data_IF_527177058164
#
_entry.id   IF_527177058164
#
_cell.length_a   1.000
_cell.length_b   1.000
_cell.length_c   1.000
_cell.angle_alpha   90.00
_cell.angle_beta   90.00
_cell.angle_gamma   90.00
#
_symmetry.space_group_name_H-M   'P 1'
#
loop_
_entity.id
_entity.type
_entity.pdbx_description
1 polymer ?
#
# COMPACT_ATOMS: atom_id res chain seq x y z
N UNK A 1 -11.26 1.47 -26.12
CA UNK A 1 -10.82 1.07 -24.78
C UNK A 1 -9.95 0.05 -24.71
N UNK A 2 -8.91 0.50 -23.95
CA UNK A 2 -7.75 -0.83 -23.81
C UNK A 2 -7.91 -1.67 -22.80
N UNK A 3 -8.29 -2.71 -22.55
CA UNK A 3 -8.82 -3.61 -21.88
C UNK A 3 -7.74 -3.85 -20.54
N UNK A 4 -7.57 -3.09 -19.56
CA UNK A 4 -6.73 -3.53 -18.82
C UNK A 4 -6.85 -4.68 -17.62
N UNK A 5 -6.42 -5.87 -18.68
CA UNK A 5 -6.32 -7.39 -18.24
C UNK A 5 -5.05 -6.97 -17.13
N UNK A 6 -5.34 -6.55 -15.90
CA UNK A 6 -3.72 -6.95 -14.92
C UNK A 6 -3.84 -8.45 -14.79
N UNK A 7 -2.67 -8.90 -15.52
CA UNK A 7 -2.79 -10.84 -15.36
C UNK A 7 -2.00 -10.50 -14.24
N UNK A 8 -2.92 -11.13 -12.73
CA UNK A 8 -2.40 -11.68 -11.61
C UNK A 8 -1.40 -12.91 -12.21
N UNK A 9 -0.05 -12.90 -11.68
CA UNK A 9 0.69 -13.87 -11.95
C UNK A 9 -0.22 -15.13 -11.29
N UNK A 10 -0.07 -16.41 -11.95
CA UNK A 10 -0.38 -17.55 -11.50
C UNK A 10 -0.32 -17.83 -10.02
N UNK A 11 -0.94 -18.71 -9.37
CA UNK A 11 -0.69 -18.69 -7.67
C UNK A 11 0.54 -19.89 -8.03
N UNK A 12 1.60 -19.51 -7.23
CA UNK A 12 2.91 -20.58 -7.50
C UNK A 12 2.23 -22.38 -6.77
N UNK A 13 2.44 -23.04 -8.11
CA UNK A 13 1.71 -24.08 -8.12
C UNK A 13 2.13 -25.24 -6.93
N UNK A 14 0.95 -25.76 -6.06
CA UNK A 14 0.96 -26.05 -4.63
C UNK A 14 0.50 -25.12 -3.53
N UNK A 15 0.36 -23.55 -3.61
CA UNK A 15 -0.10 -23.18 -3.01
C UNK A 15 -1.95 -22.82 -3.24
N UNK A 16 -2.40 -24.02 -1.61
CA UNK A 16 -3.66 -23.92 -1.92
C UNK A 16 -4.51 -22.46 -1.04
N UNK A 17 -4.04 -21.15 -1.52
CA UNK A 17 -4.56 -20.13 -1.01
C UNK A 17 -5.89 -19.47 -1.94
N UNK A 18 -6.10 -18.35 -1.51
CA UNK A 18 -7.28 -17.15 -2.44
C UNK A 18 -6.58 -16.57 -3.13
N UNK A 19 -7.32 -16.49 -4.89
CA UNK A 19 -7.38 -16.10 -5.81
C UNK A 19 -6.29 -14.87 -5.69
N UNK A 20 -6.50 -13.86 -4.88
CA UNK A 20 -6.14 -12.43 -4.80
C UNK A 20 -5.73 -12.38 -3.11
N UNK A 21 -4.73 -12.88 -2.71
CA UNK A 21 -4.15 -12.92 -1.46
C UNK A 21 -3.13 -11.26 -1.16
N UNK A 22 -3.36 -10.79 -0.09
CA UNK A 22 -2.48 -9.73 -0.68
C UNK A 22 -1.13 -9.80 -0.66
N UNK A 23 -0.32 -8.74 -1.17
CA UNK A 23 0.65 -8.75 -1.55
C UNK A 23 1.86 -8.11 -0.45
N UNK A 24 2.85 -8.93 -0.21
CA UNK A 24 3.95 -8.55 0.62
C UNK A 24 4.82 -7.57 0.13
N UNK A 25 5.00 -6.33 0.99
CA UNK A 25 6.15 -5.13 0.14
C UNK A 25 7.34 -5.30 1.03
N UNK A 26 8.30 -5.29 0.78
CA UNK A 26 9.78 -5.50 1.19
C UNK A 26 10.17 -3.84 0.87
N UNK A 27 10.11 -3.53 1.80
CA UNK A 27 11.03 -1.67 1.05
C UNK A 27 12.54 -1.59 1.88
N UNK A 28 13.34 -1.74 0.54
CA UNK A 28 14.54 -1.26 0.83
C UNK A 28 15.30 -2.66 1.98
N UNK A 29 14.74 -3.83 1.86
CA UNK A 29 15.57 -5.06 2.69
C UNK A 29 16.88 -4.92 1.82
N UNK A 30 18.05 -5.51 3.67
CA UNK A 30 19.01 -4.69 3.50
C UNK A 30 19.72 -5.68 3.11
N UNK A 31 19.10 -7.32 3.73
CA UNK A 31 20.02 -8.49 3.85
C UNK A 31 19.13 -9.33 2.70
N UNK A 32 19.46 -10.22 1.81
CA UNK A 32 19.18 -11.38 0.95
C UNK A 32 18.44 -12.06 1.87
N UNK A 33 19.13 -12.82 3.07
CA UNK A 33 18.75 -14.10 3.88
C UNK A 33 17.34 -13.86 4.38
N UNK A 34 16.79 -12.65 4.79
CA UNK A 34 15.52 -12.00 5.96
C UNK A 34 14.57 -11.43 4.31
N UNK A 35 14.72 -11.69 2.88
CA UNK A 35 13.85 -11.85 1.91
C UNK A 35 13.64 -13.01 1.96
N UNK A 36 14.46 -14.13 1.86
CA UNK A 36 14.48 -15.42 1.51
C UNK A 36 13.71 -16.22 2.92
N UNK A 37 13.90 -15.22 4.05
CA UNK A 37 13.57 -15.76 4.95
C UNK A 37 11.92 -15.53 5.17
N UNK A 38 11.40 -14.48 4.56
CA UNK A 38 10.05 -13.87 4.54
C UNK A 38 9.35 -14.73 3.45
N UNK A 39 10.09 -15.07 2.08
CA UNK A 39 9.51 -16.10 1.01
C UNK A 39 8.41 -17.59 2.02
N UNK A 40 9.77 -18.13 3.05
CA UNK A 40 9.22 -19.01 3.62
C UNK A 40 7.83 -19.21 4.55
N UNK A 41 7.78 -18.19 4.82
CA UNK A 41 7.24 -17.50 5.86
C UNK A 41 5.87 -17.31 4.74
N UNK A 42 5.70 -16.33 4.07
CA UNK A 42 4.74 -16.30 2.81
C UNK A 42 4.32 -17.52 2.54
N UNK A 43 5.41 -18.54 2.22
CA UNK A 43 4.57 -20.15 1.58
C UNK A 43 4.30 -21.15 2.45
N UNK A 44 4.25 -20.71 3.89
CA UNK A 44 3.78 -21.41 5.03
C UNK A 44 2.36 -21.35 5.60
N UNK A 45 2.20 -20.61 4.73
CA UNK A 45 0.38 -19.69 4.86
C UNK A 45 -0.03 -19.29 3.60
N UNK A 46 0.63 -19.58 2.39
CA UNK A 46 -0.19 -19.44 1.60
C UNK A 46 -0.31 -18.08 0.84
N UNK A 47 0.67 -17.05 0.97
CA UNK A 47 0.57 -16.75 0.20
C UNK A 47 1.74 -16.10 -0.75
N UNK A 48 1.83 -15.52 -1.92
CA UNK A 48 2.84 -16.11 -3.22
C UNK A 48 3.12 -14.77 -4.06
N UNK A 49 2.43 -13.94 -3.49
CA UNK A 49 2.93 -12.40 -4.09
C UNK A 49 4.25 -11.34 -3.20
N UNK A 50 5.09 -12.01 -3.69
CA UNK A 50 6.50 -11.06 -2.91
C UNK A 50 6.42 -9.62 -3.75
N UNK A 51 6.57 -8.72 -3.36
CA UNK A 51 7.31 -6.95 -4.04
C UNK A 51 8.59 -6.57 -3.53
N UNK A 52 9.66 -6.29 -4.25
CA UNK A 52 10.51 -6.06 -3.57
C UNK A 52 10.99 -4.36 -3.76
N UNK A 53 10.91 -3.49 -3.45
CA UNK A 53 11.26 -2.27 -3.53
C UNK A 53 12.83 -1.58 -3.41
N UNK A 54 13.52 -1.35 -4.61
CA UNK A 54 15.33 -0.83 -4.18
C UNK A 54 15.27 -1.34 -2.89
N UNK A 55 15.83 -2.69 -3.40
CA UNK A 55 16.83 -4.04 -2.63
C UNK A 55 18.27 -3.33 -2.55
N UNK A 56 18.71 -3.38 -1.39
CA UNK A 56 19.81 -2.15 -1.17
C UNK A 56 21.19 -3.21 -2.05
N UNK A 57 21.19 -4.73 -1.58
CA UNK A 57 21.98 -5.65 -2.26
C UNK A 57 21.43 -5.96 -4.03
N UNK A 58 20.68 -5.50 -4.52
CA UNK A 58 20.33 -5.44 -5.81
C UNK A 58 19.27 -6.76 -5.66
N UNK A 59 18.76 -6.77 -7.12
CA UNK A 59 18.12 -8.36 -7.50
C UNK A 59 18.90 -8.65 -8.99
N UNK A 60 18.71 -9.76 -9.62
CA UNK A 60 18.07 -11.08 -8.59
C UNK A 60 19.51 -11.29 -7.29
N UNK A 61 19.29 -11.61 -6.31
CA UNK A 61 19.99 -11.99 -4.87
C UNK A 61 20.10 -13.80 -4.26
N UNK A 62 21.41 -14.25 -4.39
CA UNK A 62 21.44 -15.69 -4.44
C UNK A 62 21.32 -15.97 -3.12
N UNK A 63 21.40 -14.88 -2.29
CA UNK A 63 21.42 -15.60 -0.93
C UNK A 63 19.87 -15.54 -0.36
N UNK A 64 19.06 -14.74 -0.83
CA UNK A 64 17.49 -14.99 -0.88
C UNK A 64 17.00 -16.42 -1.61
N UNK A 65 17.71 -16.37 -3.14
CA UNK A 65 16.83 -17.65 -3.13
C UNK A 65 18.01 -18.97 -2.43
N UNK A 66 18.53 -18.73 -2.11
CA UNK A 66 19.53 -19.99 -1.16
C UNK A 66 18.75 -20.40 -0.03
N UNK A 67 18.90 -19.03 0.81
CA UNK A 67 17.50 -19.33 1.90
C UNK A 67 16.10 -19.53 1.84
N UNK A 68 15.58 -19.16 0.69
CA UNK A 68 14.42 -19.60 0.43
C UNK A 68 13.79 -20.94 0.27
N UNK A 69 14.63 -21.75 -0.01
CA UNK A 69 14.58 -23.41 0.10
C UNK A 69 13.13 -23.39 -0.68
N UNK A 70 12.59 -24.21 -0.23
CA UNK A 70 10.64 -24.78 -0.85
C UNK A 70 9.91 -23.72 -1.42
N UNK A 71 10.86 -22.36 -0.98
CA UNK A 71 9.83 -20.97 -1.41
C UNK A 71 9.98 -20.20 -2.63
N UNK A 72 11.06 -21.35 -3.32
CA UNK A 72 12.14 -20.44 -4.69
C UNK A 72 11.02 -19.88 -5.22
N UNK A 73 9.94 -20.72 -5.97
CA UNK A 73 9.04 -20.12 -6.68
C UNK A 73 8.15 -18.49 -6.36
N UNK A 74 8.45 -18.28 -4.81
CA UNK A 74 8.13 -16.72 -4.37
C UNK A 74 9.37 -15.80 -4.92
N UNK A 75 10.75 -16.18 -4.50
CA UNK A 75 11.75 -15.47 -4.97
C UNK A 75 11.76 -15.32 -6.56
N UNK A 76 11.80 -16.66 -7.28
CA UNK A 76 11.74 -16.25 -8.51
C UNK A 76 10.73 -15.07 -9.39
N UNK A 77 9.64 -15.36 -9.09
CA UNK A 77 8.65 -14.86 -9.36
C UNK A 77 8.36 -13.24 -8.80
N UNK A 78 9.22 -13.02 -7.42
CA UNK A 78 9.18 -12.02 -6.73
C UNK A 78 9.19 -10.56 -8.01
N UNK A 79 8.18 -9.34 -7.85
CA UNK A 79 8.48 -8.21 -8.90
C UNK A 79 9.12 -7.26 -7.72
N UNK A 80 10.42 -6.65 -8.49
CA UNK A 80 11.19 -5.05 -8.05
C UNK A 80 10.75 -4.52 -9.02
N UNK A 81 10.83 -3.34 -7.79
CA UNK A 81 10.15 -2.24 -8.16
C UNK A 81 11.33 -0.85 -7.86
N UNK A 82 11.27 0.01 -8.58
CA UNK A 82 12.60 1.18 -8.17
C UNK A 82 12.62 1.88 -6.95
N UNK A 83 10.85 2.30 -6.87
CA UNK A 83 10.34 3.02 -5.81
C UNK A 83 9.01 2.55 -5.22
N UNK A 84 8.23 2.77 -4.10
CA UNK A 84 7.09 2.40 -3.39
C UNK A 84 6.30 2.85 -4.18
N UNK A 85 5.90 4.18 -4.78
CA UNK A 85 4.82 4.54 -5.63
C UNK A 85 4.45 3.44 -6.95
N UNK A 86 5.41 2.77 -7.42
CA UNK A 86 5.64 2.21 -8.14
C UNK A 86 4.47 0.59 -7.81
N UNK A 87 5.36 0.31 -6.35
CA UNK A 87 5.43 -0.94 -6.03
C UNK A 87 3.75 -0.84 -5.49
N UNK A 88 2.93 0.10 -5.33
CA UNK A 88 1.75 0.14 -4.62
C UNK A 88 0.39 0.40 -5.66
N UNK A 89 1.01 0.90 -7.40
CA UNK A 89 0.05 1.26 -7.70
C UNK A 89 -1.41 1.11 -8.31
N UNK A 90 -1.07 0.06 -8.11
CA UNK A 90 -2.43 -1.30 -8.86
C UNK A 90 -2.94 -1.91 -7.28
N UNK A 91 -2.69 -1.32 -6.43
CA UNK A 91 -3.50 -1.71 -4.87
C UNK A 91 -4.20 -0.43 -4.54
N UNK A 92 -5.36 -1.24 -4.44
CA UNK A 92 -6.31 -0.41 -3.32
C UNK A 92 -6.15 -0.42 -2.14
N UNK A 93 -5.97 -0.80 -1.25
CA UNK A 93 -5.50 -0.79 0.36
C UNK A 93 -4.41 -0.91 0.65
N UNK A 94 -3.31 -0.21 0.92
CA UNK A 94 -2.07 -0.69 1.79
C UNK A 94 -2.12 -0.56 3.09
N UNK A 95 -1.57 -1.23 4.01
CA UNK A 95 -0.86 -1.15 5.41
C UNK A 95 0.37 -1.50 5.51
N UNK A 96 1.03 -0.02 6.42
CA UNK A 96 2.35 -0.74 6.98
C UNK A 96 1.94 -1.33 7.80
N UNK A 97 3.19 -1.80 8.53
CA UNK A 97 4.08 -2.81 9.69
C UNK A 97 4.44 -1.65 10.67
N UNK A 98 4.53 -0.80 12.05
CA UNK A 98 5.41 -0.39 12.72
C UNK A 98 5.35 -0.83 13.90
N UNK A 99 6.32 -0.92 14.78
CA UNK A 99 6.75 -0.91 16.01
C UNK A 99 6.31 0.45 17.09
N UNK A 100 6.22 1.14 16.32
CA UNK A 100 6.44 2.63 17.11
C UNK A 100 5.03 3.47 16.68
N UNK A 101 4.54 4.00 18.10
CA UNK A 101 3.19 4.81 17.51
C UNK A 101 3.77 6.00 17.06
N UNK A 102 3.50 6.23 15.93
CA UNK A 102 4.04 7.58 15.44
C UNK A 102 2.97 8.62 15.21
N UNK A 103 3.34 10.27 15.21
CA UNK A 103 2.38 11.29 15.11
C UNK A 103 1.86 11.69 13.84
N UNK A 104 1.06 10.64 12.98
CA UNK A 104 0.19 10.31 11.84
C UNK A 104 -1.62 10.06 12.76
N UNK A 105 -2.38 10.71 12.16
CA UNK A 105 -3.67 10.46 12.51
C UNK A 105 -4.17 9.15 11.25
N UNK A 106 -3.48 8.17 11.56
CA UNK A 106 -4.47 6.82 10.41
C UNK A 106 -5.22 5.92 11.50
N UNK A 107 -5.51 4.55 10.94
CA UNK A 107 -6.35 3.64 11.57
C UNK A 107 -5.46 3.00 12.12
N UNK A 108 -5.34 2.44 12.99
CA UNK A 108 -4.53 1.81 13.47
C UNK A 108 -5.01 -0.22 14.08
N UNK A 109 -4.41 -1.12 13.46
CA UNK A 109 -4.84 -2.47 14.00
C UNK A 109 -3.69 -3.38 14.11
N UNK A 110 -4.67 -3.94 15.44
CA UNK A 110 -3.61 -5.49 15.62
C UNK A 110 -3.40 -6.05 14.60
N UNK A 111 -2.21 -7.42 14.19
CA UNK A 111 -2.35 -8.29 13.62
C UNK A 111 -3.75 -8.85 12.99
N UNK A 112 -4.45 -9.42 14.07
CA UNK A 112 -5.63 -10.16 13.71
C UNK A 112 -6.69 -9.36 12.97
N UNK A 113 -7.28 -7.91 13.89
CA UNK A 113 -7.82 -7.34 12.65
C UNK A 113 -7.88 -6.85 11.54
N UNK A 114 -6.15 -6.36 11.68
CA UNK A 114 -5.74 -6.40 9.98
C UNK A 114 -5.78 -7.26 8.90
N UNK A 115 -5.64 -8.56 9.42
CA UNK A 115 -5.97 -9.46 8.92
C UNK A 115 -7.34 -9.82 8.62
N UNK A 116 -8.72 -9.32 9.37
CA UNK A 116 -10.21 -9.40 9.13
C UNK A 116 -10.50 -8.26 7.94
N UNK A 117 -9.60 -7.05 8.00
CA UNK A 117 -10.03 -6.00 6.86
C UNK A 117 -9.82 -6.07 5.83
N UNK A 118 -8.28 -6.95 5.80
CA UNK A 118 -8.11 -7.22 4.03
C UNK A 118 -8.60 -8.67 3.96
N UNK A 119 -9.16 -9.61 4.64
CA UNK A 119 -9.73 -10.27 4.26
C UNK A 119 -11.33 -9.54 3.29
N UNK A 120 -12.00 -8.91 4.22
CA UNK A 120 -13.06 -8.38 3.93
C UNK A 120 -12.88 -7.35 2.40
N UNK A 121 -11.85 -6.98 2.40
CA UNK A 121 -11.04 -6.08 0.68
C UNK A 121 -11.04 -6.94 -0.21
N UNK A 122 -10.18 -8.04 0.63
CA UNK A 122 -10.43 -9.54 -0.88
C UNK A 122 -11.65 -10.03 -0.98
N UNK A 123 -12.61 -10.04 -0.36
CA UNK A 123 -13.74 -10.55 -0.96
C UNK A 123 -14.37 -9.49 -1.78
N UNK A 124 -14.45 -8.39 -1.37
CA UNK A 124 -14.61 -7.54 -2.31
C UNK A 124 -13.74 -7.09 -3.68
N UNK A 125 -12.78 -8.09 -4.34
CA UNK A 125 -11.98 -7.80 -4.83
C UNK A 125 -11.26 -6.86 -5.21
N UNK A 126 -10.67 -6.23 -3.82
CA UNK A 126 -9.77 -5.68 -3.91
C UNK A 126 -8.46 -5.66 -3.83
N UNK A 127 -7.26 -5.17 -4.45
CA UNK A 127 -5.89 -5.64 -4.37
C UNK A 127 -5.56 -5.16 -2.99
N UNK A 128 -5.12 -5.74 -2.08
CA UNK A 128 -4.30 -5.41 -1.01
C UNK A 128 -2.88 -5.68 -0.94
N UNK A 129 -2.13 -4.69 0.06
CA UNK A 129 -0.59 -4.77 -0.06
C UNK A 129 -0.52 -4.49 1.71
N UNK A 130 0.95 -5.09 1.96
CA UNK A 130 1.18 -5.25 3.55
C UNK A 130 2.80 -4.65 3.53
N UNK A 131 3.27 -3.17 3.62
CA UNK A 131 4.42 -2.82 3.95
C UNK A 131 5.13 -3.47 5.07
N UNK A 132 6.43 -3.71 4.60
CA UNK A 132 7.60 -4.12 5.83
C UNK A 132 8.95 -3.06 5.27
N UNK A 133 9.30 -2.42 6.56
CA UNK A 133 10.52 -1.65 6.23
C UNK A 133 12.03 -2.25 6.57
N UNK A 134 13.14 -1.27 6.13
CA UNK A 134 14.14 -1.93 6.60
C UNK A 134 14.51 -2.52 7.74
N UNK A 135 15.49 -3.26 7.96
CA UNK A 135 15.87 -4.43 9.34
C UNK A 135 15.60 -3.35 10.72
N UNK A 136 16.47 -2.48 10.63
CA UNK A 136 16.91 -1.34 11.80
C UNK A 136 16.22 0.09 12.13
N UNK A 137 15.73 0.44 10.99
CA UNK A 137 14.75 1.45 10.80
C UNK A 137 13.09 1.46 10.39
N UNK A 138 12.86 0.43 9.77
CA UNK A 138 11.78 -0.11 10.02
C UNK A 138 11.29 1.21 8.48
N UNK A 139 9.87 1.67 8.29
CA UNK A 139 9.56 2.28 7.71
C UNK A 139 9.63 3.92 7.77
N UNK A 140 10.11 4.41 6.70
CA UNK A 140 9.97 5.63 6.68
C UNK A 140 8.76 6.79 6.64
N UNK A 141 8.49 8.14 7.31
CA UNK A 141 7.23 8.35 7.87
C UNK A 141 6.48 9.03 6.18
N UNK A 142 7.38 9.10 5.30
CA UNK A 142 6.56 8.93 3.77
C UNK A 142 6.08 8.02 3.46
N UNK A 143 7.19 6.89 3.62
CA UNK A 143 6.28 5.22 3.04
C UNK A 143 4.73 5.51 3.94
N UNK A 144 4.94 5.56 5.50
CA UNK A 144 3.77 5.34 5.91
C UNK A 144 2.55 6.39 5.68
N UNK A 145 2.69 7.25 5.11
CA UNK A 145 1.90 8.34 4.30
C UNK A 145 1.22 7.49 3.27
N UNK A 146 1.96 7.05 1.94
CA UNK A 146 0.93 6.38 1.65
C UNK A 146 0.10 5.06 1.66
N UNK A 147 0.62 4.46 3.19
CA UNK A 147 -0.20 3.39 3.44
C UNK A 147 -1.51 3.86 3.88
N UNK A 148 -2.83 3.63 3.73
CA UNK A 148 -4.03 3.47 4.34
C UNK A 148 -4.44 3.69 5.88
N UNK A 149 -3.68 2.55 6.26
CA UNK A 149 -3.75 2.21 7.69
C UNK A 149 -2.56 1.76 8.37
N UNK A 150 -2.22 1.44 9.66
CA UNK A 150 -1.11 0.89 10.05
C UNK A 150 -1.37 -0.47 10.89
N UNK A 151 -0.22 -1.45 10.93
CA UNK A 151 -0.29 -2.35 11.85
C UNK A 151 0.54 -2.03 13.00
N UNK A 152 0.01 -2.54 14.11
CA UNK A 152 0.88 -2.41 15.53
C UNK A 152 0.71 -3.64 16.07
N UNK A 153 1.82 -4.64 16.27
CA UNK A 153 1.53 -5.50 16.92
C UNK A 153 2.02 -5.28 18.43
N UNK A 154 1.43 -6.29 19.58
CA UNK A 154 1.46 -6.07 20.80
C UNK A 154 2.86 -6.10 21.69
N UNK A 155 3.90 -5.48 21.00
CA UNK A 155 5.39 -5.99 21.40
C UNK A 155 5.40 -5.04 22.89
N UNK A 156 6.41 -6.08 23.70
CA UNK A 156 6.94 -5.15 24.77
C UNK A 156 7.35 -4.17 24.54
N UNK A 157 7.60 -2.95 24.91
CA UNK A 157 8.16 -1.31 24.25
C UNK A 157 9.67 -1.61 24.59
N UNK A 158 10.70 -2.54 25.67
CA UNK A 158 11.83 -2.57 25.72
C UNK A 158 12.72 -3.18 24.64
N UNK A 159 11.83 -4.07 23.61
CA UNK A 159 12.07 -5.25 22.40
C UNK A 159 11.08 -4.72 21.37
N UNK A 160 10.77 -3.26 21.22
CA UNK A 160 9.73 -3.63 19.67
C UNK A 160 10.10 -3.98 18.46
N UNK A 161 11.58 -3.64 18.16
CA UNK A 161 11.89 -4.21 16.85
C UNK A 161 11.76 -5.62 16.96
N UNK A 162 11.17 -6.13 15.88
CA UNK A 162 10.83 -8.02 15.20
C UNK A 162 11.92 -8.05 14.14
N UNK A 163 12.44 -9.06 13.79
CA UNK A 163 13.53 -9.24 12.74
C UNK A 163 12.27 -9.19 11.40
N UNK A 164 12.74 -8.87 10.36
CA UNK A 164 11.60 -8.77 8.89
C UNK A 164 10.97 -9.88 8.82
N UNK A 165 11.51 -11.00 8.44
CA UNK A 165 10.98 -12.34 8.05
C UNK A 165 9.93 -13.31 9.56
N UNK A 166 10.33 -12.55 10.63
CA UNK A 166 9.16 -12.61 11.68
C UNK A 166 7.83 -12.13 11.29
N UNK A 167 8.17 -10.79 11.36
CA UNK A 167 7.01 -9.87 11.09
C UNK A 167 5.92 -10.20 9.98
N UNK A 168 6.70 -10.64 8.90
CA UNK A 168 5.98 -11.13 7.86
C UNK A 168 5.60 -12.67 8.43
N UNK A 169 5.86 -13.47 9.28
CA UNK A 169 5.59 -14.61 9.69
C UNK A 169 4.57 -14.40 10.37
N UNK A 170 4.15 -13.51 11.28
CA UNK A 170 3.31 -13.22 12.09
C UNK A 170 2.23 -12.41 11.29
N UNK A 171 2.17 -11.73 10.07
CA UNK A 171 1.05 -11.55 9.54
C UNK A 171 0.43 -12.74 8.95
N UNK A 172 1.64 -13.31 8.08
CA UNK A 172 0.85 -14.22 7.50
C UNK A 172 0.43 -15.11 7.88
N UNK A 173 0.41 -15.77 9.08
CA UNK A 173 -0.10 -16.70 9.94
C UNK A 173 -1.83 -16.09 10.66
N UNK A 174 -1.86 -14.67 10.82
CA UNK A 174 -3.08 -13.75 10.90
C UNK A 174 -4.35 -14.05 10.00
N UNK A 175 -3.32 -13.91 8.57
CA UNK A 175 -3.72 -13.67 7.23
C UNK A 175 -4.44 -15.26 7.11
N UNK A 176 -3.87 -16.60 6.95
CA UNK A 176 -3.93 -18.21 6.78
C UNK A 176 -5.35 -17.99 8.05
N UNK A 177 -4.87 -17.55 9.29
CA UNK A 177 -6.01 -17.91 10.53
C UNK A 177 -7.14 -17.52 10.05
N UNK A 178 -7.53 -16.20 9.88
CA UNK A 178 -8.76 -15.63 9.49
C UNK A 178 -9.26 -15.99 8.14
N UNK A 179 -8.34 -16.35 6.57
CA UNK A 179 -9.14 -17.46 5.79
C UNK A 179 -10.27 -18.28 6.29
N UNK A 180 -9.12 -19.46 7.03
CA UNK A 180 -9.49 -20.36 7.07
C UNK A 180 -10.72 -20.62 8.29
N UNK A 181 -11.15 -19.47 9.48
CA UNK A 181 -12.07 -18.93 9.98
C UNK A 181 -13.54 -18.50 9.24
N UNK A 182 -13.26 -18.13 8.11
CA UNK A 182 -14.33 -17.23 7.09
C UNK A 182 -14.42 -18.99 6.06
N UNK A 183 -13.68 -20.00 6.32
CA UNK A 183 -14.07 -21.03 5.34
C UNK A 183 -14.65 -22.01 6.39
N UNK A 184 -14.48 -22.07 7.77
CA UNK A 184 -15.51 -22.83 8.40
C UNK A 184 -16.49 -22.38 8.97
N UNK A 185 -16.62 -21.46 9.01
CA UNK A 185 -17.73 -20.33 9.12
C UNK A 185 -19.29 -20.38 7.60
N UNK A 186 -18.72 -21.21 7.26
CA UNK A 186 -19.66 -20.98 5.52
C UNK A 186 -20.14 -19.70 5.30
N UNK A 187 -19.73 -18.85 5.64
CA UNK A 187 -20.02 -17.40 5.62
C UNK A 187 -19.74 -17.10 4.01
N UNK A 188 -21.43 -17.20 3.16
CA UNK A 188 -21.13 -17.12 1.92
C UNK A 188 -21.15 -15.85 1.86
N UNK A 189 -20.10 -15.46 0.95
CA UNK A 189 -19.33 -14.18 0.23
C UNK A 189 -20.63 -13.14 -0.37
N UNK A 190 -21.03 -12.65 0.94
CA UNK A 190 -22.14 -11.94 0.34
C UNK A 190 -21.61 -10.96 -0.88
N UNK A 191 -22.58 -11.79 -1.82
CA UNK A 191 -22.48 -10.24 -2.98
C UNK A 191 -22.30 -9.56 -2.94
N UNK A 192 -21.10 -8.66 -3.08
CA UNK A 192 -21.14 -6.69 -2.88
C UNK A 192 -22.13 -6.40 -3.31
N UNK A 193 -23.08 -5.75 -2.26
CA UNK A 193 -24.42 -4.70 -2.26
C UNK A 193 -24.03 -3.78 -3.10
N UNK A 194 -23.83 -3.90 -5.10
CA UNK A 194 -23.79 -3.45 -5.71
C UNK A 194 -24.47 -1.56 -5.66
N UNK A 195 -23.76 -0.99 -4.61
CA UNK A 195 -24.00 0.21 -4.43
C UNK A 195 -22.79 0.93 -5.75
N UNK A 196 -23.47 0.95 -6.72
CA UNK A 196 -23.03 1.48 -8.06
C UNK A 196 -21.67 0.15 -8.44
N UNK A 197 -21.25 0.07 -9.62
CA UNK A 197 -19.85 -0.62 -10.07
C UNK A 197 -19.20 -0.07 -9.86
N UNK A 198 -18.63 1.16 -8.47
CA UNK A 198 -17.85 1.96 -8.34
C UNK A 198 -16.85 1.48 -7.25
N UNK A 199 -15.69 1.29 -7.69
CA UNK A 199 -14.24 0.52 -7.32
C UNK A 199 -13.57 1.68 -6.29
N UNK A 200 -13.33 1.52 -5.24
CA UNK A 200 -11.86 2.71 -4.40
C UNK A 200 -10.84 2.45 -5.92
N UNK A 201 -10.69 4.01 -5.71
CA UNK A 201 -9.50 4.25 -6.16
C UNK A 201 -8.19 3.57 -6.24
N UNK A 202 -7.21 3.21 -6.97
CA UNK A 202 -6.20 2.46 -6.91
C UNK A 202 -5.26 3.58 -6.05
N UNK A 203 -3.92 3.11 -5.73
CA UNK A 203 -3.00 3.95 -5.52
C UNK A 203 -2.71 4.52 -6.39
N UNK A 204 -2.24 4.73 -7.61
CA UNK A 204 -1.88 5.18 -9.31
C UNK A 204 -3.26 6.70 -8.97
N UNK A 205 -4.57 6.21 -9.12
CA UNK A 205 -5.31 7.60 -9.19
C UNK A 205 -4.93 8.43 -8.29
N UNK A 206 -4.92 7.94 -6.89
CA UNK A 206 -4.98 8.91 -5.86
C UNK A 206 -3.42 9.66 -5.81
N UNK A 207 -2.30 8.64 -6.20
CA UNK A 207 -0.96 10.04 -6.02
C UNK A 207 -1.24 10.52 -7.22
N UNK A 208 -1.81 10.11 -8.28
CA UNK A 208 -2.02 10.94 -9.34
C UNK A 208 -3.28 12.89 -9.31
N UNK A 209 -3.59 12.38 -8.04
CA UNK A 209 -4.76 13.16 -8.00
C UNK A 209 -3.45 14.11 -6.73
N UNK A 210 -3.12 13.67 -6.06
CA UNK A 210 -2.20 14.22 -5.14
C UNK A 210 -0.86 15.04 -5.80
N UNK A 211 -0.64 14.57 -6.91
CA UNK A 211 0.59 15.15 -7.22
C UNK A 211 0.01 16.15 -7.98
N UNK A 212 -1.20 16.35 -8.69
CA UNK A 212 -1.97 17.31 -9.37
C UNK A 212 -2.57 18.84 -7.95
N UNK A 213 -2.90 18.06 -7.18
CA UNK A 213 -3.38 19.06 -6.11
C UNK A 213 -2.25 20.04 -5.26
N UNK A 214 -1.03 19.44 -4.90
CA UNK A 214 -0.28 19.76 -4.15
C UNK A 214 1.04 20.67 -5.42
N UNK A 215 0.59 20.29 -6.39
CA UNK A 215 1.67 21.61 -7.46
C UNK A 215 0.72 22.64 -7.76
N UNK A 216 -0.41 22.84 -7.67
CA UNK A 216 -1.92 23.81 -7.67
C UNK A 216 -1.21 24.37 -6.38
N UNK A 217 -1.61 23.86 -4.79
CA UNK A 217 -1.72 24.18 -3.78
C UNK A 217 -0.13 25.15 -3.60
N UNK A 218 0.79 24.54 -4.17
CA UNK A 218 2.11 25.42 -4.34
C UNK A 218 1.91 26.72 -4.88
N UNK A 219 1.63 26.60 -6.36
CA UNK A 219 1.80 27.73 -7.14
C UNK A 219 0.66 28.82 -6.82
N UNK A 220 -0.14 28.30 -5.90
CA UNK A 220 -1.51 29.10 -4.95
C UNK A 220 -0.42 29.99 -3.88
N UNK A 221 0.60 29.34 -3.52
CA UNK A 221 1.14 29.75 -2.24
C UNK A 221 0.52 29.60 -0.84
N UNK A 222 -0.56 28.41 -0.95
CA UNK A 222 -0.86 27.79 0.07
C UNK A 222 -0.36 27.05 1.14
N UNK A 223 0.65 26.52 0.44
CA UNK A 223 1.92 25.53 0.81
C UNK A 223 3.25 26.35 1.75
N UNK A 224 3.04 27.52 2.28
CA UNK A 224 3.72 28.23 2.97
C UNK A 224 3.71 28.39 4.07
N UNK A 225 4.86 28.69 5.06
CA UNK A 225 5.75 29.05 4.72
C UNK A 225 7.02 26.96 4.72
N UNK A 226 8.17 27.05 3.66
CA UNK A 226 8.65 25.79 2.92
C UNK A 226 8.89 24.49 4.18
N UNK A 227 9.38 24.97 5.17
CA UNK A 227 9.27 24.29 6.49
C UNK A 227 7.95 23.32 7.42
N UNK A 228 7.05 24.03 6.94
CA UNK A 228 5.47 23.36 7.10
C UNK A 228 4.74 22.36 6.06
N UNK A 229 5.46 22.78 5.08
CA UNK A 229 4.83 22.76 3.47
C UNK A 229 5.18 20.86 3.89
N UNK A 230 5.98 19.32 4.41
CA UNK A 230 6.14 18.57 4.58
C UNK A 230 4.89 17.93 5.34
N UNK A 231 4.69 18.48 6.47
CA UNK A 231 3.03 18.25 7.63
C UNK A 231 1.95 18.86 6.81
N UNK A 232 1.99 20.04 6.22
CA UNK A 232 0.73 20.21 5.42
C UNK A 232 0.18 18.74 4.45
N UNK A 233 1.28 18.58 3.37
CA UNK A 233 1.07 17.69 2.50
C UNK A 233 0.75 16.49 2.96
N UNK A 234 1.20 16.39 4.51
CA UNK A 234 0.55 14.88 4.76
C UNK A 234 -0.86 14.49 5.30
N UNK A 235 -1.16 16.35 5.84
CA UNK A 235 -2.18 16.22 6.98
C UNK A 235 -3.04 15.92 5.54
N UNK A 236 -3.58 17.04 4.38
CA UNK A 236 -4.18 16.72 3.11
C UNK A 236 -4.40 15.62 2.46
N UNK A 237 -2.91 14.83 2.23
CA UNK A 237 -3.56 13.20 1.66
C UNK A 237 -4.12 12.53 2.94
N UNK A 238 -3.98 12.54 3.94
CA UNK A 238 -4.36 11.39 5.40
C UNK A 238 -5.84 11.73 5.01
N UNK A 239 -6.50 13.12 4.91
CA UNK A 239 -7.78 13.65 4.72
C UNK A 239 -8.53 13.40 3.80
N UNK A 240 -8.07 13.49 2.61
CA UNK A 240 -8.54 12.55 1.77
C UNK A 240 -8.26 11.00 1.39
N UNK A 241 -7.44 10.30 2.15
CA UNK A 241 -7.55 9.10 2.25
C UNK A 241 -8.25 8.91 3.08
N UNK A 242 -8.89 9.19 4.20
CA UNK A 242 -9.65 8.59 5.08
C UNK A 242 -11.67 8.37 4.31
N UNK A 243 -11.31 9.21 3.04
CA UNK A 243 -12.78 9.15 2.40
C UNK A 243 -13.05 7.86 1.84
N UNK A 244 -12.25 7.16 1.38
CA UNK A 244 -12.17 5.62 0.73
C UNK A 244 -13.02 6.13 -0.89
N UNK A 245 -12.10 7.18 -1.60
CA UNK A 245 -12.84 7.79 -2.67
C UNK A 245 -12.70 6.36 -3.66
N UNK A 246 -13.96 6.44 -4.27
CA UNK A 246 -13.95 5.30 -5.80
C UNK A 246 -12.75 6.44 -6.89
N UNK A 247 -12.44 5.61 -7.88
CA UNK A 247 -11.68 5.68 -8.95
C UNK A 247 -12.78 7.17 -9.75
N UNK A 248 -14.32 6.91 -9.82
CA UNK A 248 -15.16 8.38 -10.32
C UNK A 248 -14.89 9.49 -9.15
N UNK A 249 -14.87 9.78 -7.91
CA UNK A 249 -14.66 10.50 -7.04
C UNK A 249 -13.35 10.95 -7.51
N UNK A 250 -12.45 10.63 -7.54
CA UNK A 250 -11.09 11.27 -7.38
C UNK A 250 -11.06 11.69 -8.90
N UNK A 251 -11.67 11.10 -9.75
CA UNK A 251 -11.61 11.74 -11.71
C UNK A 251 -12.31 13.26 -11.61
N UNK A 252 -13.59 13.01 -10.59
CA UNK A 252 -14.07 14.33 -10.32
C UNK A 252 -13.27 15.56 -9.33
N UNK A 253 -12.72 14.91 -8.10
CA UNK A 253 -11.70 15.83 -7.87
C UNK A 253 -10.43 16.37 -8.48
N UNK A 254 -10.24 15.29 -9.08
CA UNK A 254 -8.93 16.05 -10.34
C UNK A 254 -9.30 16.95 -11.14
N UNK A 255 -10.95 17.27 -11.74
CA UNK A 255 -11.52 18.01 -12.51
C UNK A 255 -12.43 19.57 -11.85
N UNK A 256 -12.21 19.25 -10.69
CA UNK A 256 -12.12 20.51 -9.57
C UNK A 256 -11.11 21.30 -9.45
N UNK A 257 -9.87 20.30 -9.53
CA UNK A 257 -8.75 21.33 -9.42
C UNK A 257 -8.30 21.47 -10.45
N UNK A 258 -8.87 21.15 -11.87
CA UNK A 258 -7.76 21.50 -13.10
C UNK A 258 -9.09 22.61 -13.36
N UNK A 259 -10.32 22.78 -12.95
CA UNK A 259 -11.31 24.30 -13.38
C UNK A 259 -11.25 25.03 -12.22
N UNK A 260 -10.71 25.62 -11.29
CA UNK A 260 -10.70 26.17 -10.49
C UNK A 260 -9.04 26.92 -10.82
N UNK A 261 -8.28 26.13 -11.33
CA UNK A 261 -6.51 26.88 -11.52
C UNK A 261 -6.83 27.10 -13.06
N UNK A 262 -7.65 26.71 -13.88
CA UNK A 262 -7.49 27.49 -15.11
C UNK A 262 -8.20 28.93 -15.06
N UNK A 263 -9.03 28.89 -14.38
CA UNK A 263 -9.27 30.45 -14.17
C UNK A 263 -8.04 31.84 -13.61
N UNK A 264 -7.20 30.99 -13.44
CA UNK A 264 -6.28 32.03 -12.95
C UNK A 264 -4.87 32.56 -13.69
N UNK A 265 -4.89 31.71 -14.83
CA UNK A 265 -3.99 32.02 -15.81
C UNK A 265 -4.93 32.86 -16.77
N UNK A 266 -6.11 32.86 -17.09
CA UNK A 266 -6.72 33.98 -18.36
C UNK A 266 -6.84 35.18 -17.22
N UNK A 267 -6.92 35.52 -16.31
CA UNK A 267 -6.84 37.04 -15.36
C UNK A 267 -6.12 37.85 -15.50
N UNK A 268 -4.83 37.73 -16.10
CA UNK A 268 -3.60 38.86 -15.98
C UNK A 268 -3.53 39.73 -17.19
N UNK A 269 -4.41 39.97 -18.35
CA UNK A 269 -4.44 40.72 -19.36
C UNK A 269 -6.01 41.44 -19.76
N UNK A 270 -6.40 42.05 -18.73
CA UNK A 270 -7.44 43.49 -19.52
C UNK A 270 -7.15 44.34 -18.34
N UNK A 271 -6.81 44.99 -17.94
CA UNK A 271 -6.74 46.66 -17.23
C UNK A 271 -6.28 47.50 -18.18
N UNK A 272 -7.10 48.36 -19.57
CA UNK A 272 -6.98 49.51 -20.22
C UNK A 272 -7.48 50.45 -19.25
N UNK A 273 -6.11 51.03 -18.60
CA UNK A 273 -6.68 52.78 -17.38
C UNK A 273 -7.37 53.46 -18.76
N UNK A 274 -8.52 53.74 -18.10
CA UNK A 274 -8.84 54.99 -18.49
C UNK A 274 -8.71 55.99 -18.06
N UNK A 275 -7.61 56.78 -19.03
CA UNK A 275 -7.47 58.13 -19.57
C UNK A 275 -7.22 58.44 -20.59
#
# INVERSE_FOLDING_TARGET
MPDNNVSHPPAAEGLDGPPTAPAIILVEPQLGDNIGAAARAMANFGLGELRVVAPRDGWPNAAAQSYAANALSIVDNARVFPDLKAAVADLHYVIATTARRRDMTKLVFSPESAAGEMLTRTKARQNCGVLFGKERSGLENDDIAIADAIISAPVVAAFASINLAQAVLLIAYEWRKAWLDAEESGEKTAEPWRQGDAQPATQEELIGFFEQLERELDASGFLRPPEKRPRMVRSIRNMFKRMGATDQEVRTLRGIVASLTRRHEGGSRDNPKMS
#
